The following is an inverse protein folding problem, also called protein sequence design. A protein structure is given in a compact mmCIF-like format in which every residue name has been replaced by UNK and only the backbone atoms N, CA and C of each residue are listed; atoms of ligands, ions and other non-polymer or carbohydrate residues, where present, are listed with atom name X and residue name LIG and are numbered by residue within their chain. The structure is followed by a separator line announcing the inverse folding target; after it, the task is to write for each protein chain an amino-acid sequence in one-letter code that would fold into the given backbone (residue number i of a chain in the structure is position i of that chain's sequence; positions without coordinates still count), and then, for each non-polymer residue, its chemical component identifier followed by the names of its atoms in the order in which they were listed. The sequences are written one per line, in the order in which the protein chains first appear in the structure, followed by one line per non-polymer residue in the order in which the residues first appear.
data_IF_020054514679
#
_entry.id   IF_020054514679
#
_cell.length_a   1.000
_cell.length_b   1.000
_cell.length_c   1.000
_cell.angle_alpha   90.00
_cell.angle_beta   90.00
_cell.angle_gamma   90.00
#
_symmetry.space_group_name_H-M   'P 1'
#
loop_
_entity.id
_entity.type
_entity.pdbx_description
1 polymer ?
#
# COMPACT_ATOMS: atom_id res chain seq x y z
N UNK A 1 -23.19 -6.01 6.83
CA UNK A 1 -22.38 -6.51 5.68
C UNK A 1 -21.05 -6.26 6.67
N UNK A 2 -19.82 -7.90 6.46
CA UNK A 2 -18.52 -7.60 6.87
C UNK A 2 -18.63 -7.96 8.39
N UNK A 3 -19.51 -9.29 8.54
CA UNK A 3 -19.63 -9.48 10.12
C UNK A 3 -18.28 -10.86 10.22
N UNK A 4 -17.85 -10.84 11.13
CA UNK A 4 -16.21 -11.36 11.35
C UNK A 4 -16.47 -12.98 11.08
N UNK A 5 -17.81 -13.60 10.58
CA UNK A 5 -18.00 -14.88 10.20
C UNK A 5 -17.66 -14.70 8.60
N UNK A 6 -17.78 -13.88 8.11
CA UNK A 6 -17.21 -13.87 6.80
C UNK A 6 -15.54 -13.53 6.40
N UNK A 7 -14.77 -13.57 7.67
CA UNK A 7 -13.23 -12.77 7.82
C UNK A 7 -12.75 -14.05 6.31
N UNK A 8 -12.51 -15.25 7.08
CA UNK A 8 -12.52 -16.64 6.05
C UNK A 8 -12.63 -15.99 4.34
N UNK A 9 -13.69 -16.54 4.33
CA UNK A 9 -14.51 -16.07 2.81
C UNK A 9 -14.13 -15.22 2.39
N UNK A 10 -14.03 -13.50 3.04
CA UNK A 10 -13.04 -12.17 2.41
C UNK A 10 -11.92 -12.72 1.94
N UNK A 11 -11.19 -13.23 2.79
CA UNK A 11 -9.67 -13.59 2.67
C UNK A 11 -9.36 -14.61 1.12
N UNK A 12 -10.18 -15.29 1.26
CA UNK A 12 -10.17 -16.54 -0.11
C UNK A 12 -10.65 -15.36 -1.33
N UNK A 13 -11.48 -14.51 -1.01
CA UNK A 13 -11.61 -13.64 -2.29
C UNK A 13 -10.63 -13.14 -2.67
N UNK A 14 -9.95 -12.25 -1.58
CA UNK A 14 -8.92 -11.47 -1.95
C UNK A 14 -8.02 -11.85 -2.16
N UNK A 15 -7.00 -13.24 -1.66
CA UNK A 15 -6.10 -14.12 -2.35
C UNK A 15 -6.72 -14.22 -3.99
N UNK A 16 -7.61 -14.90 -4.34
CA UNK A 16 -8.35 -15.13 -5.61
C UNK A 16 -8.16 -13.93 -6.56
N UNK A 17 -8.72 -12.77 -5.76
CA UNK A 17 -8.35 -11.45 -6.61
C UNK A 17 -6.69 -11.33 -6.77
N UNK A 18 -6.08 -11.20 -5.95
CA UNK A 18 -4.87 -10.58 -6.20
C UNK A 18 -3.96 -11.94 -7.27
N UNK A 19 -4.63 -13.40 -7.15
CA UNK A 19 -3.53 -13.77 -7.96
C UNK A 19 -4.30 -13.46 -9.40
N UNK A 20 -5.13 -13.54 -10.03
CA UNK A 20 -6.10 -13.34 -11.05
C UNK A 20 -6.05 -11.64 -11.60
N UNK A 21 -6.47 -10.60 -10.76
CA UNK A 21 -6.44 -9.33 -11.17
C UNK A 21 -5.36 -8.73 -12.04
N UNK A 22 -5.31 -8.00 -13.61
CA UNK A 22 -4.50 -7.27 -13.87
C UNK A 22 -4.99 -5.96 -14.03
N UNK A 23 -5.92 -5.49 -14.01
CA UNK A 23 -6.37 -4.04 -14.10
C UNK A 23 -5.81 -3.57 -12.89
N UNK A 24 -5.00 -2.00 -13.63
CA UNK A 24 -4.36 -1.58 -11.33
C UNK A 24 -5.49 -0.71 -11.36
N UNK A 25 -6.46 -0.36 -12.16
CA UNK A 25 -7.79 0.51 -11.52
C UNK A 25 -8.29 -0.16 -10.21
N UNK A 26 -8.67 -1.82 -10.84
CA UNK A 26 -9.11 -2.91 -9.89
C UNK A 26 -7.88 -2.99 -8.47
N UNK A 27 -6.86 -2.92 -9.25
CA UNK A 27 -5.66 -3.22 -7.62
C UNK A 27 -5.45 -2.08 -6.85
N UNK A 28 -5.28 -0.88 -7.10
CA UNK A 28 -5.48 0.21 -6.51
C UNK A 28 -6.46 0.54 -5.72
N UNK A 29 -7.58 0.10 -5.91
CA UNK A 29 -8.69 0.23 -5.18
C UNK A 29 -9.27 -0.46 -4.52
N UNK A 30 -8.49 -1.46 -4.15
CA UNK A 30 -7.46 -2.27 -2.83
C UNK A 30 -6.69 -1.73 -1.87
N UNK A 31 -6.31 -0.67 -2.11
CA UNK A 31 -5.46 0.37 -1.26
C UNK A 31 -5.98 0.59 0.13
N UNK A 32 -7.25 1.36 -0.23
CA UNK A 32 -8.04 1.81 1.11
C UNK A 32 -8.64 0.93 2.30
N UNK A 33 -9.13 -0.53 1.27
CA UNK A 33 -9.50 -1.41 2.31
C UNK A 33 -8.04 -2.10 2.48
N UNK A 34 -7.21 -2.59 2.37
CA UNK A 34 -6.10 -2.82 2.79
C UNK A 34 -5.71 -1.84 4.40
N UNK A 35 -5.84 -0.68 3.92
CA UNK A 35 -4.96 0.69 4.74
C UNK A 35 -6.24 0.33 5.54
N UNK A 36 -7.45 0.01 5.77
CA UNK A 36 -8.43 0.05 6.80
C UNK A 36 -8.53 -1.25 7.59
N UNK A 37 -7.60 -2.38 7.40
CA UNK A 37 -7.40 -3.35 8.14
C UNK A 37 -6.13 -2.92 9.29
N UNK A 38 -7.09 -3.33 10.46
CA UNK A 38 -6.12 -3.53 11.93
C UNK A 38 -5.33 -4.30 12.17
N UNK A 39 -5.11 -5.30 11.09
CA UNK A 39 -4.41 -6.40 11.60
C UNK A 39 -2.32 -6.26 11.02
N UNK A 40 -1.71 -7.34 11.60
CA UNK A 40 -0.28 -7.12 11.08
C UNK A 40 -0.04 -7.28 9.76
N UNK A 41 -0.62 -7.71 9.37
CA UNK A 41 -0.37 -8.06 8.13
C UNK A 41 -1.13 -6.95 6.47
N UNK A 42 -1.37 -5.93 6.91
CA UNK A 42 -0.88 -4.42 6.34
C UNK A 42 -0.17 -4.02 5.20
N UNK A 43 1.02 -4.28 5.84
CA UNK A 43 2.36 -4.27 5.56
C UNK A 43 2.19 -5.74 4.01
N UNK A 44 2.16 -6.66 4.29
CA UNK A 44 2.51 -7.19 3.17
C UNK A 44 1.57 -7.41 2.28
N UNK A 45 0.43 -6.95 2.63
CA UNK A 45 -0.86 -6.63 1.51
C UNK A 45 -0.40 -5.51 0.74
N UNK A 46 -0.22 -4.26 1.07
CA UNK A 46 0.00 -3.23 0.60
C UNK A 46 1.33 -3.39 -0.55
N UNK A 47 2.09 -3.86 0.26
CA UNK A 47 3.69 -4.59 -0.70
C UNK A 47 3.12 -5.38 -1.89
N UNK A 48 2.32 -6.67 -1.47
CA UNK A 48 1.94 -7.26 -2.69
C UNK A 48 0.99 -6.40 -3.71
N UNK A 49 0.05 -5.92 -3.79
CA UNK A 49 -0.79 -5.32 -4.08
C UNK A 49 -0.18 -4.01 -5.20
N UNK A 50 1.06 -3.43 -4.42
CA UNK A 50 2.55 -2.68 -4.86
C UNK A 50 3.28 -3.53 -6.28
N UNK A 51 3.76 -5.11 -5.77
CA UNK A 51 4.34 -5.41 -7.22
C UNK A 51 3.44 -5.86 -8.02
N UNK A 52 2.53 -6.13 -8.17
CA UNK A 52 1.72 -6.61 -9.23
C UNK A 52 1.14 -5.13 -9.82
N UNK A 53 0.81 -3.89 -9.45
CA UNK A 53 1.28 -2.73 -9.88
C UNK A 53 2.33 -2.19 -10.73
N UNK A 54 3.59 -2.74 -10.34
CA UNK A 54 4.65 -1.84 -10.86
C UNK A 54 4.81 -2.80 -11.93
N UNK A 55 4.73 -3.27 -12.54
CA UNK A 55 3.99 -4.55 -13.53
C UNK A 55 4.20 -3.35 -14.81
N UNK A 56 3.53 -2.52 -14.62
CA UNK A 56 3.33 -1.24 -16.08
C UNK A 56 3.90 0.20 -15.46
N UNK A 57 4.33 0.59 -15.68
CA UNK A 57 5.05 2.37 -15.42
C UNK A 57 3.21 3.14 -15.19
N UNK A 58 1.95 2.75 -15.60
CA UNK A 58 1.04 3.52 -15.26
C UNK A 58 0.58 2.88 -13.92
N UNK A 59 1.07 1.40 -13.67
CA UNK A 59 0.25 0.79 -12.20
C UNK A 59 0.96 1.36 -11.55
N UNK A 60 2.84 1.41 -11.42
CA UNK A 60 3.18 2.26 -10.79
C UNK A 60 3.25 4.12 -10.21
N UNK A 61 2.49 4.42 -11.45
CA UNK A 61 2.51 5.85 -11.26
C UNK A 61 0.96 5.50 -10.25
N UNK A 62 -0.04 4.96 -10.46
CA UNK A 62 -0.96 5.01 -9.53
C UNK A 62 -0.83 4.31 -7.88
N UNK A 63 0.00 3.35 -7.73
CA UNK A 63 0.55 2.97 -6.52
C UNK A 63 1.36 4.07 -5.76
N UNK A 64 2.09 4.56 -6.03
CA UNK A 64 2.64 5.90 -5.39
C UNK A 64 1.66 7.21 -5.29
N UNK A 65 0.68 6.96 -6.54
CA UNK A 65 -0.56 8.23 -6.03
C UNK A 65 -1.44 7.67 -4.68
N UNK A 66 -1.95 6.61 -4.78
CA UNK A 66 -2.41 5.80 -4.20
C UNK A 66 -1.75 5.55 -2.59
N UNK A 67 -0.48 5.35 -2.49
CA UNK A 67 -0.35 5.82 -1.23
C UNK A 67 0.21 7.50 -0.75
N UNK A 68 0.39 8.33 -1.86
CA UNK A 68 0.56 9.13 -0.68
C UNK A 68 -0.71 10.02 -0.58
N UNK A 69 -1.97 9.77 -1.33
CA UNK A 69 -3.61 9.72 -0.82
C UNK A 69 -3.89 9.65 0.41
N UNK A 70 -3.70 7.96 0.62
CA UNK A 70 -3.58 7.68 1.63
C UNK A 70 -2.86 7.90 2.74
N UNK A 71 -1.64 8.44 2.81
CA UNK A 71 -0.81 9.38 3.97
C UNK A 71 -1.53 10.40 4.37
N UNK A 72 -2.11 11.35 3.26
CA UNK A 72 -2.86 12.65 3.64
C UNK A 72 -4.24 12.20 4.55
N UNK A 73 -4.80 11.31 3.96
CA UNK A 73 -6.49 11.02 4.48
C UNK A 73 -6.36 10.18 5.58
N UNK A 74 -5.87 9.60 6.03
CA UNK A 74 -5.88 8.29 6.81
C UNK A 74 -4.60 8.45 8.34
N UNK A 75 -5.31 8.96 9.17
CA UNK A 75 -4.18 9.16 10.39
C UNK A 75 -3.94 8.27 10.66
N UNK A 76 -1.80 8.51 10.67
CA UNK A 76 -1.22 7.58 11.56
C UNK A 76 -0.37 6.80 9.88
N UNK A 77 -1.35 6.69 9.01
CA UNK A 77 -0.44 5.74 7.31
C UNK A 77 0.26 6.29 7.11
N UNK A 78 0.92 7.60 6.67
CA UNK A 78 2.27 7.92 6.84
C UNK A 78 3.38 7.59 7.62
N UNK A 79 3.47 7.91 8.84
CA UNK A 79 4.08 7.45 9.14
C UNK A 79 4.36 5.67 9.67
N UNK A 80 3.26 5.07 9.29
CA UNK A 80 3.61 3.37 9.54
C UNK A 80 4.58 3.24 7.85
N UNK A 81 3.75 3.69 6.91
CA UNK A 81 4.59 3.15 5.51
C UNK A 81 6.05 4.21 5.78
N UNK A 82 6.43 5.24 6.43
CA UNK A 82 7.55 5.82 6.69
C UNK A 82 8.62 4.71 7.24
N UNK A 83 7.87 3.70 8.44
CA UNK A 83 8.49 2.88 8.87
C UNK A 83 8.94 1.67 7.81
N UNK A 84 8.18 1.48 7.72
CA UNK A 84 8.84 0.34 6.37
C UNK A 84 9.32 0.63 5.16
N UNK A 85 9.44 1.59 5.00
CA UNK A 85 10.81 1.91 4.01
C UNK A 85 11.79 2.28 4.47
N UNK A 86 11.94 2.53 6.28
CA UNK A 86 13.37 2.63 6.95
C UNK A 86 13.78 1.33 6.97
N UNK A 87 12.47 0.65 7.41
CA UNK A 87 13.10 -0.63 7.94
C UNK A 87 13.77 -1.59 6.61
N UNK A 88 13.06 -2.03 5.64
CA UNK A 88 13.66 -2.57 4.57
C UNK A 88 13.50 -1.47 2.81
N UNK A 89 14.78 -1.15 3.13
CA UNK A 89 14.31 0.33 2.11
C UNK A 89 14.64 -0.76 0.28
N UNK A 90 15.43 -1.45 0.69
CA UNK A 90 15.79 -2.60 -0.91
C UNK A 90 14.30 -2.96 -1.26
N UNK A 91 13.67 -3.91 -0.03
CA UNK A 91 12.07 -4.58 -0.23
C UNK A 91 11.24 -3.35 -1.18
N UNK A 92 11.30 -2.41 -0.62
CA UNK A 92 10.20 -1.02 -1.05
C UNK A 92 10.92 -0.12 -2.31
N UNK A 93 12.16 0.20 -2.50
CA UNK A 93 12.48 0.84 -3.53
C UNK A 93 12.57 0.12 -5.16
N UNK A 94 11.85 -1.05 -5.00
CA UNK A 94 11.55 -1.89 -6.43
C UNK A 94 9.36 -1.31 -6.55
N UNK A 95 8.98 -1.36 -5.29
CA UNK A 95 7.36 -0.84 -5.70
C UNK A 95 7.39 0.79 -5.32
N UNK A 96 8.37 1.72 -4.95
CA UNK A 96 8.01 3.01 -4.07
C UNK A 96 8.96 4.03 -4.79
N UNK A 97 8.22 4.70 -5.84
CA UNK A 97 9.10 5.95 -6.08
C UNK A 97 10.32 6.86 -5.11
N UNK A 98 11.26 7.55 -5.65
CA UNK A 98 11.56 7.93 -4.41
C UNK A 98 11.18 9.68 -4.42
N UNK A 99 10.25 10.25 -5.13
CA UNK A 99 9.57 11.37 -4.94
C UNK A 99 8.55 10.77 -3.69
N UNK A 100 7.66 9.39 -4.18
CA UNK A 100 6.74 9.38 -3.23
C UNK A 100 7.47 9.06 -1.82
N UNK A 101 8.68 8.32 -1.89
CA UNK A 101 9.15 8.34 -0.15
C UNK A 101 9.44 9.28 0.34
N UNK A 102 10.13 10.78 -0.42
CA UNK A 102 9.56 11.92 0.07
C UNK A 102 8.62 12.66 0.57
N UNK A 103 7.59 12.44 -0.09
CA UNK A 103 6.47 12.63 0.54
C UNK A 103 5.80 11.64 1.97
N UNK A 104 5.88 11.17 2.08
CA UNK A 104 5.71 9.89 3.06
C UNK A 104 6.34 10.54 4.18
N UNK A 105 7.38 10.55 4.09
CA UNK A 105 8.33 11.07 5.05
C UNK A 105 7.99 12.24 5.45
N UNK A 106 8.06 13.24 4.73
CA UNK A 106 7.31 15.04 4.96
C UNK A 106 5.80 14.84 5.61
N UNK A 107 5.02 14.00 5.67
CA UNK A 107 3.77 13.53 5.76
C UNK A 107 3.64 12.80 7.26
N UNK A 108 4.88 11.69 7.41
CA UNK A 108 5.13 11.33 8.59
C UNK A 108 5.96 12.73 9.43
N UNK A 109 5.64 13.74 9.10
CA UNK A 109 6.90 14.52 9.78
C UNK A 109 8.04 13.84 10.35
N UNK A 110 8.67 12.93 9.73
CA UNK A 110 9.97 12.10 9.65
C UNK A 110 10.67 13.81 8.82
N UNK A 111 11.64 14.34 9.36
CA UNK A 111 12.91 15.24 8.65
C UNK A 111 13.85 14.47 8.57
N UNK A 112 14.27 14.47 7.16
CA UNK A 112 15.53 13.46 6.79
C UNK A 112 16.55 15.45 7.08
N UNK A 113 17.63 15.08 7.59
CA UNK A 113 18.66 16.21 7.73
C UNK A 113 19.22 16.14 6.36
N UNK A 114 19.35 17.40 5.56
CA UNK A 114 20.45 17.61 4.88
C UNK A 114 21.40 17.29 4.48
#
# INVERSE_FOLDING_TARGET
PGAPASRPLRQELLDFLLDHEREPEVLVALLPAAAARADADIRELVHRIGLLLVRTPDGATRFDRGLVDLGRHVPGFAALVAGWLTDRPQEWAAVVGPGTRRMIENLAGVRIPA
#
